data_IF_855726537299
#
_entry.id   IF_855726537299
#
_cell.length_a   1.000
_cell.length_b   1.000
_cell.length_c   1.000
_cell.angle_alpha   90.00
_cell.angle_beta   90.00
_cell.angle_gamma   90.00
#
_symmetry.space_group_name_H-M   'P 1'
#
loop_
_entity.id
_entity.type
_entity.pdbx_description
1 polymer ?
#
# COMPACT_ATOMS: atom_id res chain seq x y z
N UNK A 1 -5.73 36.48 2.90
CA UNK A 1 -4.84 35.07 2.37
C UNK A 1 -3.23 35.48 3.22
N UNK A 2 -3.84 34.61 4.25
CA UNK A 2 -2.59 34.12 5.54
C UNK A 2 -1.55 33.76 4.71
N UNK A 3 -0.16 34.44 5.21
CA UNK A 3 0.76 34.01 5.18
C UNK A 3 1.38 33.28 6.00
N UNK A 4 0.29 32.44 6.61
CA UNK A 4 0.79 31.13 7.42
C UNK A 4 2.05 30.86 7.61
N UNK A 5 2.72 30.34 8.93
CA UNK A 5 3.29 29.50 9.80
C UNK A 5 3.52 28.14 9.13
N UNK A 6 4.41 27.51 8.75
CA UNK A 6 4.10 26.26 8.17
C UNK A 6 3.73 25.21 9.20
N UNK A 7 3.23 24.71 9.13
CA UNK A 7 2.27 23.59 9.59
C UNK A 7 3.50 22.52 10.62
N UNK A 8 4.62 21.63 9.19
CA UNK A 8 5.19 20.97 9.92
C UNK A 8 6.72 22.01 8.97
N UNK A 9 7.28 21.88 10.01
CA UNK A 9 8.87 21.87 9.59
C UNK A 9 10.31 21.16 9.96
N UNK A 10 10.59 20.76 9.10
CA UNK A 10 11.75 19.74 9.32
C UNK A 10 13.39 20.60 8.75
N UNK A 11 13.67 20.88 9.65
CA UNK A 11 15.26 21.50 10.03
C UNK A 11 16.36 20.89 10.62
N UNK A 12 17.15 20.70 9.37
CA UNK A 12 19.04 20.01 9.23
C UNK A 12 18.49 18.51 10.23
N UNK A 13 17.66 17.90 10.01
CA UNK A 13 17.28 16.42 10.43
C UNK A 13 18.42 15.63 9.81
N UNK A 14 18.78 14.81 10.80
CA UNK A 14 19.66 13.88 10.65
C UNK A 14 18.90 12.39 11.57
N UNK A 15 19.51 11.22 10.97
CA UNK A 15 18.90 10.12 11.86
C UNK A 15 19.71 9.21 11.47
N UNK A 16 20.40 8.28 12.66
CA UNK A 16 21.62 7.07 12.42
C UNK A 16 20.75 5.93 13.22
N UNK A 17 21.30 4.67 12.73
CA UNK A 17 20.77 3.79 13.40
C UNK A 17 22.12 2.84 14.36
N UNK A 18 22.43 2.71 15.69
CA UNK A 18 23.35 2.13 16.02
C UNK A 18 23.45 0.32 15.85
N UNK A 19 24.12 0.55 14.49
CA UNK A 19 24.07 -1.41 14.02
C UNK A 19 25.85 -2.32 14.35
N UNK A 20 25.38 -3.21 14.30
CA UNK A 20 26.52 -4.30 14.52
C UNK A 20 27.50 -3.60 13.00
N UNK A 21 28.61 -3.24 12.76
CA UNK A 21 29.48 -2.87 11.53
C UNK A 21 29.55 -1.47 11.62
N UNK A 22 28.89 -0.09 12.20
CA UNK A 22 29.02 0.70 12.34
C UNK A 22 27.55 2.02 11.92
N UNK A 23 27.55 2.99 12.26
CA UNK A 23 26.19 3.26 12.26
C UNK A 23 25.64 3.84 11.02
N UNK A 24 24.35 3.05 10.85
CA UNK A 24 23.73 3.15 9.15
C UNK A 24 22.92 4.50 9.30
N UNK A 25 23.43 5.50 8.52
CA UNK A 25 22.97 6.60 7.71
C UNK A 25 21.77 6.78 7.26
N UNK A 26 20.16 6.65 8.00
CA UNK A 26 19.30 6.62 7.06
C UNK A 26 18.75 8.16 6.95
N UNK A 27 19.48 8.66 7.39
CA UNK A 27 18.63 10.11 6.78
C UNK A 27 20.13 11.57 7.46
N UNK A 28 20.51 11.97 6.63
CA UNK A 28 21.90 13.00 6.28
C UNK A 28 21.82 13.47 6.39
N UNK A 29 20.61 14.84 6.12
CA UNK A 29 19.98 16.19 6.59
C UNK A 29 19.12 16.70 5.43
N UNK A 30 18.25 16.30 6.47
CA UNK A 30 16.65 17.24 5.64
C UNK A 30 15.86 18.18 6.29
N UNK A 31 15.45 18.96 4.64
CA UNK A 31 15.01 19.89 5.20
C UNK A 31 12.97 20.08 4.47
N UNK A 32 12.65 20.15 4.96
CA UNK A 32 11.20 19.73 4.43
C UNK A 32 10.25 20.78 5.43
N UNK A 33 9.07 21.06 4.37
CA UNK A 33 8.12 22.06 5.18
C UNK A 33 6.57 21.42 4.86
N UNK A 34 5.68 21.55 5.50
CA UNK A 34 4.07 21.33 4.65
C UNK A 34 3.54 22.41 5.40
N UNK A 35 2.96 22.84 4.28
CA UNK A 35 1.98 23.54 4.40
C UNK A 35 0.94 23.09 5.21
N UNK A 36 0.12 23.99 5.78
CA UNK A 36 -1.24 23.97 6.18
C UNK A 36 -2.40 23.95 5.00
N UNK A 37 -3.30 23.10 5.03
CA UNK A 37 -4.32 22.42 3.96
C UNK A 37 -3.83 22.08 2.37
N UNK A 38 -2.43 21.84 2.84
CA UNK A 38 -1.69 21.24 1.37
C UNK A 38 -1.26 19.84 1.07
N UNK A 39 -1.10 19.39 0.29
CA UNK A 39 -0.75 17.85 0.09
C UNK A 39 0.87 18.06 -0.23
N UNK A 40 1.91 17.71 0.85
CA UNK A 40 2.94 17.47 0.21
C UNK A 40 3.26 16.43 0.01
N UNK A 41 3.58 16.32 -1.08
CA UNK A 41 4.44 14.57 -1.36
C UNK A 41 6.01 14.33 -1.17
N UNK A 42 6.26 13.27 -0.32
CA UNK A 42 7.97 12.31 -0.14
C UNK A 42 8.11 11.52 -0.67
N UNK A 43 8.61 11.99 -2.06
CA UNK A 43 8.93 11.08 -3.14
C UNK A 43 10.54 10.09 -2.99
N UNK A 44 10.90 9.02 -3.33
CA UNK A 44 11.97 8.47 -3.36
C UNK A 44 11.92 6.90 -3.63
N UNK A 45 13.32 6.25 -3.94
CA UNK A 45 13.42 4.64 -4.20
C UNK A 45 12.89 4.43 -2.25
N UNK A 46 12.62 2.71 -2.26
CA UNK A 46 12.87 2.68 -1.20
C UNK A 46 14.04 2.29 -0.54
N UNK A 47 14.00 2.27 0.84
CA UNK A 47 15.07 2.82 1.69
C UNK A 47 15.63 4.26 1.72
N UNK A 48 14.98 5.26 0.70
CA UNK A 48 15.71 6.77 0.83
C UNK A 48 15.57 7.09 2.02
N UNK A 49 14.81 6.75 3.39
CA UNK A 49 14.44 7.78 4.59
C UNK A 49 13.21 7.87 4.74
N UNK A 50 12.63 8.01 3.94
CA UNK A 50 11.08 8.19 3.63
C UNK A 50 10.22 7.63 5.22
N UNK A 51 9.98 6.74 5.12
CA UNK A 51 9.59 5.99 6.47
C UNK A 51 10.20 6.38 7.69
N UNK A 52 11.88 6.40 7.59
CA UNK A 52 12.12 6.70 8.78
C UNK A 52 12.22 7.97 9.01
N UNK A 53 11.84 8.96 8.76
CA UNK A 53 11.68 10.58 8.71
C UNK A 53 9.88 10.58 9.28
N UNK A 54 9.32 10.04 8.60
CA UNK A 54 7.89 9.92 9.27
C UNK A 54 7.76 9.63 10.38
N UNK A 55 8.44 8.69 10.87
CA UNK A 55 8.68 8.03 12.15
C UNK A 55 9.20 9.03 13.39
N UNK A 56 10.18 9.43 12.45
CA UNK A 56 10.28 11.06 13.58
C UNK A 56 9.42 11.88 13.86
N UNK A 57 8.60 12.10 12.84
CA UNK A 57 7.97 13.26 13.10
C UNK A 57 6.51 13.06 14.09
N UNK A 58 6.52 11.41 14.16
CA UNK A 58 5.98 10.89 14.97
C UNK A 58 6.57 10.34 16.40
N UNK A 59 7.78 10.64 16.37
CA UNK A 59 8.36 10.63 18.03
C UNK A 59 8.16 8.60 18.02
N UNK A 60 8.12 8.19 16.98
CA UNK A 60 8.10 6.54 17.48
C UNK A 60 8.97 5.58 16.89
N UNK A 61 10.77 6.39 16.42
CA UNK A 61 11.81 5.85 16.32
C UNK A 61 12.19 5.15 17.47
N UNK A 62 12.82 3.78 16.66
CA UNK A 62 13.15 3.18 17.89
C UNK A 62 14.46 3.30 18.75
N UNK A 63 14.56 2.58 19.83
CA UNK A 63 15.76 3.36 20.91
C UNK A 63 17.16 3.29 20.23
N UNK A 64 17.10 2.57 19.64
CA UNK A 64 18.73 2.71 18.38
C UNK A 64 18.71 3.66 17.81
N UNK A 65 18.46 4.28 17.38
CA UNK A 65 18.07 5.76 16.83
C UNK A 65 18.71 7.15 17.43
N UNK A 66 19.70 7.49 16.25
CA UNK A 66 20.19 8.68 17.15
C UNK A 66 19.32 9.93 16.30
N UNK A 67 19.01 10.88 16.91
CA UNK A 67 18.31 12.35 16.32
C UNK A 67 18.49 13.25 16.50
N UNK A 68 19.15 14.26 14.98
CA UNK A 68 19.92 15.41 15.27
C UNK A 68 18.52 16.68 15.04
N UNK A 69 19.47 17.89 14.96
CA UNK A 69 17.67 18.79 13.80
C UNK A 69 17.15 19.10 14.66
N UNK A 70 15.86 19.82 14.18
CA UNK A 70 14.76 20.08 15.03
C UNK A 70 13.16 19.82 13.75
N UNK A 71 12.09 19.52 14.83
CA UNK A 71 11.23 19.17 13.75
C UNK A 71 10.02 19.88 14.85
N UNK A 72 9.21 21.31 13.72
CA UNK A 72 8.69 22.01 14.40
C UNK A 72 7.14 21.75 13.93
N UNK A 73 6.05 21.63 14.60
CA UNK A 73 4.48 21.98 15.04
C UNK A 73 4.07 22.88 14.56
N UNK A 74 3.50 23.62 14.65
CA UNK A 74 2.53 24.82 14.50
C UNK A 74 1.43 24.33 14.65
N UNK A 75 0.68 24.17 15.16
CA UNK A 75 -0.82 23.37 15.52
C UNK A 75 -1.74 24.90 15.37
N UNK A 76 -2.75 24.36 14.60
CA UNK A 76 -3.97 25.73 14.26
C UNK A 76 -4.50 26.01 15.41
N UNK A 77 -4.45 24.36 16.12
CA UNK A 77 -5.54 24.82 17.16
C UNK A 77 -5.03 25.96 18.67
N UNK A 78 -3.85 26.00 17.89
CA UNK A 78 -2.90 26.63 19.47
C UNK A 78 -2.35 27.67 18.38
N UNK A 79 -2.78 28.87 18.12
CA UNK A 79 -2.01 29.88 17.14
C UNK A 79 -1.16 30.49 18.26
N UNK A 80 0.13 30.97 17.01
CA UNK A 80 1.34 31.45 17.66
C UNK A 80 2.04 30.69 18.53
N UNK A 81 2.05 29.11 18.38
CA UNK A 81 2.69 28.30 19.41
C UNK A 81 2.83 27.10 17.62
N UNK A 82 4.68 27.30 18.64
CA UNK A 82 5.56 25.93 17.66
C UNK A 82 6.20 25.11 18.88
N UNK A 83 5.79 23.77 18.50
CA UNK A 83 6.51 22.91 19.54
C UNK A 83 7.20 22.12 18.61
N UNK A 84 8.68 22.19 19.03
CA UNK A 84 9.92 21.10 18.45
C UNK A 84 9.33 19.59 19.06
N UNK A 85 9.27 18.61 18.47
CA UNK A 85 8.63 17.30 18.83
C UNK A 85 10.30 16.93 19.08
N UNK A 86 11.48 16.65 18.82
CA UNK A 86 12.34 16.43 18.83
C UNK A 86 12.85 16.56 20.71
N UNK A 87 12.50 17.56 21.24
CA UNK A 87 12.59 17.87 22.55
C UNK A 87 11.53 17.55 23.58
N UNK A 88 10.54 16.73 23.11
CA UNK A 88 9.62 16.12 23.84
C UNK A 88 10.34 14.72 24.40
N UNK A 89 10.13 14.21 25.41
CA UNK A 89 9.44 13.31 26.04
C UNK A 89 9.12 11.89 25.34
N UNK A 90 9.75 10.92 24.72
CA UNK A 90 9.43 10.20 23.88
C UNK A 90 7.73 8.96 24.42
N UNK A 91 7.59 9.45 25.50
CA UNK A 91 6.59 8.92 25.55
C UNK A 91 5.57 9.62 26.87
N UNK A 92 6.26 10.91 26.87
CA UNK A 92 5.48 12.06 27.21
C UNK A 92 4.39 12.33 27.16
N UNK A 93 3.50 13.28 28.39
CA UNK A 93 2.39 13.48 27.78
C UNK A 93 2.16 13.96 26.99
N UNK A 94 3.28 15.66 26.69
CA UNK A 94 2.73 16.10 25.40
C UNK A 94 3.09 15.59 24.06
N UNK A 95 3.99 14.39 23.56
CA UNK A 95 4.19 13.61 22.71
C UNK A 95 2.48 12.84 22.05
N UNK A 96 2.24 12.25 23.42
CA UNK A 96 1.14 11.77 23.26
C UNK A 96 -0.09 12.54 23.34
N UNK A 97 -0.64 13.62 23.51
CA UNK A 97 -1.18 14.53 22.90
C UNK A 97 -1.55 14.97 21.55
N UNK A 98 0.02 14.73 20.84
CA UNK A 98 -0.11 14.92 19.70
C UNK A 98 -0.64 14.43 18.90
N UNK A 99 0.13 12.73 19.18
CA UNK A 99 0.23 11.67 18.30
C UNK A 99 -1.87 11.22 18.24
N UNK A 100 -2.49 10.91 17.09
CA UNK A 100 -3.72 10.21 17.14
C UNK A 100 -4.80 11.28 17.15
N UNK A 101 -4.43 12.28 18.18
CA UNK A 101 -5.16 13.58 17.97
C UNK A 101 -5.03 14.56 17.27
N UNK A 102 -3.57 14.97 16.65
CA UNK A 102 -3.09 16.55 16.05
C UNK A 102 -2.71 15.67 14.67
N UNK A 103 -1.79 14.79 15.16
CA UNK A 103 -0.75 14.40 14.00
C UNK A 103 -1.64 12.50 13.82
N UNK A 104 -2.10 12.64 12.75
CA UNK A 104 -2.79 10.80 12.24
C UNK A 104 -1.53 10.86 11.13
N UNK A 105 -1.82 9.28 11.43
CA UNK A 105 -0.91 8.45 11.15
C UNK A 105 -1.29 7.13 10.04
N UNK A 106 -1.36 7.26 8.54
CA UNK A 106 -1.76 5.52 7.84
C UNK A 106 -0.05 4.71 7.67
N UNK A 107 -0.41 3.51 8.24
CA UNK A 107 1.16 2.95 7.90
C UNK A 107 1.06 2.12 6.95
N UNK A 108 2.22 1.98 6.17
CA UNK A 108 2.96 0.84 5.12
C UNK A 108 2.09 -0.27 4.99
N UNK A 109 1.54 -0.91 5.43
CA UNK A 109 1.01 -2.47 6.02
C UNK A 109 -0.47 -1.84 6.35
N UNK A 110 -1.54 -2.11 5.98
CA UNK A 110 -2.85 -1.83 6.73
C UNK A 110 -3.58 -2.54 6.95
N UNK A 111 -3.24 -4.16 6.37
CA UNK A 111 -3.64 -5.80 6.51
C UNK A 111 -3.41 -5.97 7.62
N UNK A 112 -2.33 -5.26 8.46
CA UNK A 112 -1.33 -5.90 9.80
C UNK A 112 -2.03 -5.08 10.71
N UNK A 113 -2.85 -3.78 10.81
CA UNK A 113 -2.84 -2.67 11.70
C UNK A 113 -4.04 -3.07 12.54
N UNK A 114 -4.82 -3.45 11.76
CA UNK A 114 -6.68 -3.83 12.40
C UNK A 114 -6.37 -5.30 13.26
N UNK A 115 -6.57 -5.47 14.16
CA UNK A 115 -6.87 -6.39 15.45
C UNK A 115 -7.66 -7.28 14.56
N UNK A 116 -7.98 -9.07 14.88
CA UNK A 116 -8.70 -9.45 14.25
C UNK A 116 -9.51 -9.83 15.40
N UNK A 117 -9.20 -9.48 16.61
CA UNK A 117 -10.06 -9.95 17.43
C UNK A 117 -10.91 -8.93 18.21
N UNK A 118 -11.02 -7.53 17.24
CA UNK A 118 -11.88 -6.23 18.18
C UNK A 118 -12.60 -6.30 16.64
N UNK A 119 -13.84 -5.59 16.95
CA UNK A 119 -14.50 -4.99 15.84
C UNK A 119 -14.30 -3.66 14.95
N UNK A 120 -14.95 -3.09 13.96
CA UNK A 120 -14.37 -1.67 13.73
C UNK A 120 -14.23 -0.83 14.73
N UNK A 121 -15.39 -1.00 14.81
CA UNK A 121 -15.96 0.41 15.64
C UNK A 121 -15.19 0.83 16.81
N UNK A 122 -15.16 -0.55 17.58
CA UNK A 122 -14.12 -0.59 19.14
C UNK A 122 -12.45 -0.06 18.83
N UNK A 123 -12.10 -0.20 17.34
CA UNK A 123 -10.78 -0.05 17.40
C UNK A 123 -10.79 1.56 16.44
N UNK A 124 -11.74 2.01 16.00
CA UNK A 124 -11.97 3.44 14.98
C UNK A 124 -12.14 4.65 16.76
N UNK A 125 -12.87 3.65 17.54
CA UNK A 125 -13.67 4.61 18.82
C UNK A 125 -12.59 4.94 19.70
N UNK A 126 -11.39 4.01 19.95
CA UNK A 126 -10.65 3.47 20.79
C UNK A 126 -9.80 5.51 20.67
N UNK A 127 -9.61 5.69 19.57
CA UNK A 127 -8.76 7.44 19.20
C UNK A 127 -9.21 8.15 20.02
N UNK A 128 -10.88 8.51 20.30
CA UNK A 128 -11.79 8.97 21.00
C UNK A 128 -11.69 9.27 22.36
N UNK A 129 -11.93 7.77 22.76
CA UNK A 129 -11.78 7.41 24.34
C UNK A 129 -10.44 7.95 24.95
N UNK A 130 -9.20 8.03 24.27
CA UNK A 130 -8.19 8.49 24.54
C UNK A 130 -7.73 9.88 24.81
N UNK A 131 -8.38 10.69 23.72
CA UNK A 131 -7.87 12.02 23.26
C UNK A 131 -8.88 12.77 23.66
N UNK A 132 -9.96 12.44 23.76
CA UNK A 132 -11.25 13.54 24.02
C UNK A 132 -12.25 12.81 24.81
N UNK A 133 -12.74 14.19 26.13
CA UNK A 133 -13.29 13.53 26.97
C UNK A 133 -15.31 13.15 26.63
N UNK A 134 -15.68 12.36 26.61
CA UNK A 134 -16.70 11.51 25.54
C UNK A 134 -17.68 10.77 25.64
N UNK A 135 -19.38 10.69 26.06
CA UNK A 135 -20.02 9.85 26.25
C UNK A 135 -19.69 8.60 25.28
N UNK A 136 -19.87 6.97 25.72
CA UNK A 136 -19.71 6.03 24.43
C UNK A 136 -20.89 6.21 23.62
N UNK A 137 -21.99 6.86 23.63
CA UNK A 137 -22.90 7.13 22.75
C UNK A 137 -22.70 7.97 22.15
N UNK A 138 -22.08 9.36 22.63
CA UNK A 138 -21.38 10.47 21.00
C UNK A 138 -20.35 9.71 20.77
N UNK A 139 -19.43 9.04 21.37
CA UNK A 139 -18.23 7.89 20.41
C UNK A 139 -18.63 7.11 19.30
N UNK A 140 -19.47 6.10 19.50
CA UNK A 140 -20.14 5.66 18.79
C UNK A 140 -20.90 6.99 17.69
N UNK A 141 -21.58 7.18 17.53
CA UNK A 141 -21.99 8.48 16.85
C UNK A 141 -21.23 9.15 15.72
N UNK A 142 -19.83 9.21 16.41
CA UNK A 142 -18.90 9.72 15.63
C UNK A 142 -18.37 8.81 14.90
N UNK A 143 -18.37 7.20 15.60
CA UNK A 143 -17.71 6.62 14.67
C UNK A 143 -18.51 6.60 13.38
N UNK A 144 -19.70 6.29 13.59
CA UNK A 144 -20.63 5.98 12.69
C UNK A 144 -20.44 7.09 11.46
N UNK A 145 -20.75 8.29 12.04
CA UNK A 145 -20.26 9.04 10.88
C UNK A 145 -19.00 9.03 9.98
N UNK A 146 -17.83 9.18 10.93
CA UNK A 146 -16.79 8.50 10.10
C UNK A 146 -16.28 7.64 9.19
N UNK A 147 -17.29 6.41 9.31
CA UNK A 147 -17.29 5.04 8.92
C UNK A 147 -18.22 6.08 7.34
N UNK A 148 -18.98 6.60 7.98
CA UNK A 148 -19.63 7.33 6.46
C UNK A 148 -19.28 8.06 5.62
N UNK A 149 -18.40 8.60 5.80
CA UNK A 149 -16.84 9.62 5.20
C UNK A 149 -16.17 9.29 4.73
N UNK A 150 -15.56 7.97 5.00
CA UNK A 150 -14.13 7.00 4.69
C UNK A 150 -15.38 5.87 3.44
N UNK A 151 -16.99 6.05 3.27
CA UNK A 151 -17.69 5.50 2.03
C UNK A 151 -18.04 4.00 2.51
N UNK A 152 -18.43 3.49 3.78
CA UNK A 152 -19.04 2.27 4.47
C UNK A 152 -20.25 2.63 3.81
N UNK A 153 -20.81 1.91 2.92
CA UNK A 153 -22.63 1.94 2.53
C UNK A 153 -23.43 1.56 3.53
N UNK A 154 -23.12 0.92 4.65
CA UNK A 154 -23.51 0.50 5.74
C UNK A 154 -22.48 0.80 7.27
N UNK A 155 -22.43 2.32 7.50
CA UNK A 155 -21.89 2.55 8.93
C UNK A 155 -22.39 1.61 9.79
N UNK A 156 -23.13 1.71 10.47
CA UNK A 156 -24.05 1.43 11.64
C UNK A 156 -23.67 -0.01 11.64
N UNK A 157 -23.61 -1.05 10.56
CA UNK A 157 -23.67 -2.36 10.04
C UNK A 157 -22.04 -2.35 10.22
N UNK A 158 -21.02 -1.73 9.62
CA UNK A 158 -19.76 -1.70 9.79
C UNK A 158 -18.96 -1.97 11.32
N UNK A 159 -19.68 -0.78 12.09
CA UNK A 159 -19.43 -0.36 13.67
C UNK A 159 -19.07 -2.03 14.00
N UNK A 160 -20.13 -3.09 14.26
CA UNK A 160 -19.81 -4.35 14.59
C UNK A 160 -19.38 -5.36 13.91
N UNK A 161 -18.93 -4.95 12.67
CA UNK A 161 -17.84 -5.57 11.87
C UNK A 161 -16.42 -5.85 12.41
N UNK A 162 -15.97 -7.42 12.15
CA UNK A 162 -14.84 -7.85 12.29
C UNK A 162 -13.71 -7.42 10.75
N UNK A 163 -12.77 -6.87 11.01
CA UNK A 163 -11.73 -7.10 9.98
C UNK A 163 -11.68 -7.93 8.94
N UNK A 164 -11.88 -9.07 9.03
CA UNK A 164 -11.77 -10.31 8.13
C UNK A 164 -13.25 -10.61 7.26
N UNK A 165 -14.09 -9.68 7.93
CA UNK A 165 -15.59 -9.53 7.46
C UNK A 165 -15.67 -8.51 6.16
N UNK A 166 -14.41 -7.59 5.59
CA UNK A 166 -14.21 -6.47 5.14
C UNK A 166 -13.33 -6.89 3.94
N UNK A 167 -14.07 -6.66 2.63
CA UNK A 167 -12.49 -6.55 1.66
C UNK A 167 -11.31 -5.60 1.55
N UNK A 168 -10.07 -5.67 1.06
CA UNK A 168 -8.96 -5.09 1.40
C UNK A 168 -9.51 -2.96 1.55
N UNK A 169 -9.84 -2.78 0.58
CA UNK A 169 -10.57 -1.76 0.35
C UNK A 169 -11.14 -1.11 1.24
N UNK A 170 -11.92 -1.93 1.52
CA UNK A 170 -12.76 -1.37 3.31
C UNK A 170 -12.09 -1.52 4.75
N UNK A 171 -11.13 -2.31 4.40
CA UNK A 171 -9.96 -2.48 5.58
C UNK A 171 -8.97 -1.02 5.73
N UNK A 172 -8.87 -0.70 4.17
CA UNK A 172 -8.07 0.64 4.09
C UNK A 172 -8.76 1.92 4.74
N UNK A 173 -10.04 2.14 3.91
CA UNK A 173 -11.16 2.72 4.61
C UNK A 173 -11.47 2.89 6.17
N UNK A 174 -11.57 2.01 6.73
CA UNK A 174 -11.35 1.62 8.03
C UNK A 174 -10.37 2.30 8.99
N UNK A 175 -8.63 1.77 8.47
CA UNK A 175 -7.63 2.77 8.95
C UNK A 175 -7.75 3.61 9.09
N UNK A 176 -8.15 4.49 7.65
CA UNK A 176 -8.28 5.78 7.59
C UNK A 176 -9.69 6.63 8.23
N UNK A 177 -10.19 6.09 8.31
CA UNK A 177 -11.54 6.32 9.51
C UNK A 177 -10.85 6.28 10.93
N UNK A 178 -9.77 4.82 11.35
CA UNK A 178 -9.15 5.48 13.01
C UNK A 178 -7.95 6.42 12.92
N UNK A 179 -7.21 7.21 11.75
CA UNK A 179 -6.62 7.78 11.65
C UNK A 179 -6.92 9.28 11.91
N UNK A 180 -8.14 9.45 11.55
CA UNK A 180 -8.75 10.28 10.83
C UNK A 180 -10.22 10.96 12.02
N UNK A 181 -10.73 10.32 12.97
CA UNK A 181 -11.26 10.00 13.99
C UNK A 181 -11.35 11.25 14.73
N UNK A 182 -10.13 11.94 15.14
CA UNK A 182 -9.70 12.74 15.86
C UNK A 182 -9.75 13.92 14.96
N UNK A 183 -9.95 14.16 13.74
CA UNK A 183 -10.11 15.42 13.06
C UNK A 183 -8.04 15.67 13.16
N UNK A 184 -7.26 15.06 12.62
CA UNK A 184 -6.02 15.63 13.19
C UNK A 184 -5.43 16.75 11.94
N UNK A 185 -4.60 18.08 12.19
CA UNK A 185 -4.47 18.84 11.51
C UNK A 185 -3.25 18.95 10.66
N UNK A 186 -2.42 17.54 10.62
CA UNK A 186 -1.81 16.60 9.65
C UNK A 186 -2.24 15.10 9.61
N UNK A 187 -2.03 15.00 8.13
CA UNK A 187 -2.36 12.99 8.16
C UNK A 187 -1.06 12.79 7.63
N UNK A 188 -0.37 11.68 7.63
CA UNK A 188 1.16 11.21 7.63
C UNK A 188 0.45 10.22 6.81
N UNK A 189 0.57 10.21 5.35
CA UNK A 189 0.03 8.74 4.30
C UNK A 189 0.95 8.13 4.20
N UNK A 190 1.80 7.14 4.79
CA UNK A 190 3.20 6.31 4.68
C UNK A 190 2.37 5.42 3.54
N UNK A 191 2.58 5.41 2.32
CA UNK A 191 2.26 4.77 1.24
C UNK A 191 0.89 3.43 1.54
N UNK A 192 -0.08 4.51 0.79
CA UNK A 192 -1.57 4.25 1.28
C UNK A 192 -2.28 3.21 0.82
N UNK A 193 -1.25 2.63 -0.29
CA UNK A 193 -1.92 2.19 -1.46
C UNK A 193 -1.13 1.25 -1.88
N UNK A 194 -0.13 0.74 -1.42
CA UNK A 194 0.40 -0.57 -1.02
C UNK A 194 0.03 -1.71 -0.96
N UNK A 195 -0.20 -3.18 -1.73
CA UNK A 195 -0.50 -4.50 -1.96
C UNK A 195 -2.25 -3.92 -2.15
N UNK A 196 -2.74 -2.87 -2.74
CA UNK A 196 -3.93 -2.55 -3.41
C UNK A 196 -3.99 -2.58 -4.78
N UNK A 197 -5.07 -3.23 -5.72
CA UNK A 197 -5.28 -3.41 -6.76
C UNK A 197 -5.29 -1.85 -7.41
N UNK A 198 -4.56 -1.08 -8.72
CA UNK A 198 -4.65 0.06 -9.25
C UNK A 198 -6.28 0.76 -9.10
N UNK A 199 -7.14 0.36 -9.29
CA UNK A 199 -8.23 0.80 -9.25
C UNK A 199 -9.05 1.32 -7.78
N UNK A 200 -8.52 0.31 -6.70
CA UNK A 200 -8.52 0.62 -5.20
C UNK A 200 -7.81 1.59 -4.89
N UNK A 201 -6.34 2.11 -6.18
CA UNK A 201 -5.53 2.71 -5.09
C UNK A 201 -5.85 4.32 -5.55
N UNK A 202 -6.24 4.39 -6.87
CA UNK A 202 -6.92 5.16 -7.33
C UNK A 202 -8.09 6.16 -6.89
N UNK A 203 -8.89 5.23 -6.24
CA UNK A 203 -9.97 5.22 -4.81
C UNK A 203 -9.66 5.86 -3.75
N UNK A 204 -8.69 5.28 -3.22
CA UNK A 204 -8.11 5.57 -2.15
C UNK A 204 -7.71 6.95 -2.11
N UNK A 205 -6.75 7.45 -3.00
CA UNK A 205 -6.02 8.24 -3.29
C UNK A 205 -7.09 10.10 -3.36
N UNK A 206 -8.19 9.49 -4.05
CA UNK A 206 -8.96 10.53 -4.31
C UNK A 206 -9.77 10.56 -2.86
N UNK A 207 -10.00 9.48 -2.74
CA UNK A 207 -11.08 9.99 -0.83
C UNK A 207 -10.08 10.41 0.16
N UNK A 208 -8.88 10.33 0.00
CA UNK A 208 -8.11 10.89 1.06
C UNK A 208 -7.51 12.27 0.17
N UNK A 209 -7.48 12.65 -0.47
CA UNK A 209 -7.61 14.06 -0.91
C UNK A 209 -9.29 14.76 -1.26
N UNK A 210 -9.98 13.88 -0.94
CA UNK A 210 -11.37 14.64 -0.50
C UNK A 210 -11.64 15.05 1.42
N UNK A 211 -11.34 13.92 2.00
CA UNK A 211 -11.04 14.32 3.21
C UNK A 211 -10.50 15.23 3.76
N UNK A 212 -9.09 15.81 3.00
CA UNK A 212 -8.09 16.62 3.20
C UNK A 212 -8.88 17.84 3.18
N UNK A 213 -9.47 17.66 1.49
CA UNK A 213 -10.16 19.35 1.88
C UNK A 213 -11.21 19.37 2.86
N UNK A 214 -12.27 18.54 2.90
CA UNK A 214 -13.41 18.59 4.05
C UNK A 214 -12.82 18.71 5.02
N UNK A 215 -11.98 17.74 5.87
CA UNK A 215 -11.23 18.19 7.16
C UNK A 215 -10.08 19.26 7.25
N UNK A 216 -10.06 20.54 5.97
CA UNK A 216 -9.14 21.28 6.29
C UNK A 216 -7.80 20.57 6.67
N UNK A 217 -7.24 19.26 6.65
CA UNK A 217 -6.27 19.16 7.23
C UNK A 217 -4.40 19.18 6.10
N UNK A 218 -3.44 19.81 6.85
CA UNK A 218 -2.61 19.26 5.97
C UNK A 218 -2.25 17.48 5.21
N UNK A 219 -1.48 17.17 4.84
CA UNK A 219 -1.10 15.71 4.05
C UNK A 219 0.03 15.46 3.89
N UNK A 220 0.87 14.87 4.63
CA UNK A 220 2.43 14.47 3.95
C UNK A 220 2.12 13.00 3.44
N UNK A 221 2.40 12.83 1.95
CA UNK A 221 1.83 11.73 1.41
C UNK A 221 3.38 11.12 0.94
N UNK A 222 4.02 10.11 1.38
CA UNK A 222 4.94 9.06 1.33
C UNK A 222 4.47 8.52 0.01
N UNK A 223 5.60 8.00 -0.98
CA UNK A 223 5.16 7.38 -1.56
C UNK A 223 6.41 7.01 -2.71
N UNK A 224 6.47 5.99 -3.64
CA UNK A 224 7.49 5.68 -4.53
C UNK A 224 7.12 5.86 -6.16
N UNK A 225 5.64 5.68 -6.70
CA UNK A 225 4.99 6.59 -7.66
C UNK A 225 5.18 8.08 -7.95
N UNK A 226 5.56 8.32 -8.82
CA UNK A 226 5.81 10.09 -9.41
C UNK A 226 4.46 10.01 -9.83
N UNK A 227 3.74 8.98 -10.54
CA UNK A 227 2.44 9.14 -11.66
C UNK A 227 1.10 9.64 -10.56
N UNK A 228 1.31 8.71 -9.39
CA UNK A 228 -0.03 9.22 -8.66
C UNK A 228 0.51 11.09 -7.81
N UNK A 229 1.53 11.35 -7.63
CA UNK A 229 1.91 12.53 -6.97
C UNK A 229 1.45 13.41 -7.87
N UNK A 230 2.05 13.42 -9.10
CA UNK A 230 1.10 14.66 -10.26
C UNK A 230 -0.26 14.97 -10.07
N UNK A 231 -1.10 13.86 -9.82
CA UNK A 231 -2.78 14.39 -9.56
C UNK A 231 -3.24 14.68 -8.04
N UNK A 232 -2.23 14.26 -7.03
CA UNK A 232 -2.81 14.84 -5.93
C UNK A 232 -2.07 15.43 -4.85
N UNK A 233 -0.63 15.95 -5.17
CA UNK A 233 0.10 16.77 -4.55
C UNK A 233 0.01 18.09 -4.76
N UNK A 234 0.00 19.05 -3.87
CA UNK A 234 0.32 20.46 -4.13
C UNK A 234 1.74 20.77 -4.30
N UNK A 235 2.26 20.36 -3.32
CA UNK A 235 4.24 20.12 -3.30
C UNK A 235 4.95 18.68 -3.17
N UNK A 236 5.76 18.74 -3.79
CA UNK A 236 6.76 17.53 -4.28
C UNK A 236 7.89 18.15 -3.48
N UNK A 237 8.73 16.69 -2.55
CA UNK A 237 10.08 16.76 -2.38
C UNK A 237 10.34 15.34 -2.43
N UNK A 238 11.55 15.20 -2.84
CA UNK A 238 12.32 14.50 -3.53
C UNK A 238 12.94 13.73 -2.74
N UNK A 239 13.38 13.01 -1.97
CA UNK A 239 14.87 12.16 -1.54
C UNK A 239 15.29 11.18 -1.99
N UNK A 240 16.42 10.95 -1.41
CA UNK A 240 17.71 10.11 -1.87
C UNK A 240 19.14 10.06 -1.12
N UNK A 241 19.07 8.59 -1.14
CA UNK A 241 19.96 8.22 0.08
C UNK A 241 19.83 8.84 1.74
N UNK A 242 19.21 9.86 1.66
CA UNK A 242 18.78 9.68 3.07
C UNK A 242 18.91 11.64 3.02
N UNK A 243 18.94 12.37 1.78
CA UNK A 243 18.80 13.59 1.71
C UNK A 243 17.72 14.07 0.77
N UNK A 244 17.36 15.47 1.05
CA UNK A 244 16.00 15.95 -0.35
C UNK A 244 17.31 16.17 -1.22
N UNK A 245 17.17 15.72 -2.25
CA UNK A 245 17.26 16.36 -3.77
C UNK A 245 16.84 17.99 -4.29
N UNK A 246 15.49 17.65 -3.88
CA UNK A 246 14.34 18.98 -5.00
C UNK A 246 13.58 19.39 -3.83
N UNK A 247 13.09 20.19 -3.99
CA UNK A 247 11.64 20.34 -3.33
C UNK A 247 11.29 21.62 -4.22
N UNK A 248 9.57 21.60 -4.25
CA UNK A 248 9.12 22.43 -4.42
C UNK A 248 7.55 22.48 -5.13
N UNK A 249 7.03 23.09 -5.91
CA UNK A 249 5.60 23.44 -6.16
C UNK A 249 4.97 22.23 -7.45
N UNK A 250 4.19 21.28 -7.48
CA UNK A 250 4.24 19.64 -8.11
C UNK A 250 4.34 20.28 -9.48
N UNK A 251 4.07 21.54 -10.18
CA UNK A 251 3.58 21.62 -12.04
C UNK A 251 5.00 22.24 -12.12
N UNK A 252 5.81 22.79 -11.15
CA UNK A 252 7.29 23.25 -11.23
C UNK A 252 8.55 22.27 -11.36
N UNK A 253 8.16 21.52 -10.46
CA UNK A 253 9.21 19.85 -10.68
C UNK A 253 9.23 18.88 -11.72
N UNK A 254 8.03 18.97 -11.94
CA UNK A 254 7.67 17.97 -13.18
C UNK A 254 7.87 18.88 -14.72
N UNK A 255 7.58 19.76 -14.42
CA UNK A 255 7.98 20.35 -16.09
C UNK A 255 9.40 20.98 -16.65
N UNK A 256 10.38 21.17 -15.22
CA UNK A 256 11.79 21.67 -15.40
C UNK A 256 12.29 20.87 -13.92
N UNK A 257 12.92 19.68 -14.04
CA UNK A 257 13.24 19.09 -12.92
C UNK A 257 14.84 19.48 -12.95
N UNK A 258 15.53 20.35 -11.63
CA UNK A 258 16.76 20.44 -11.82
C UNK A 258 17.52 19.30 -11.81
N UNK A 259 17.64 18.53 -10.72
CA UNK A 259 18.27 17.06 -9.93
C UNK A 259 18.58 16.13 -11.12
N UNK A 260 19.68 15.49 -11.53
CA UNK A 260 19.98 14.32 -12.43
C UNK A 260 19.33 13.26 -12.16
N UNK A 261 18.88 12.77 -10.66
CA UNK A 261 18.27 11.85 -9.98
C UNK A 261 16.97 11.69 -10.18
N UNK A 262 16.08 12.93 -10.23
CA UNK A 262 14.61 13.77 -10.56
C UNK A 262 14.24 12.92 -12.18
N UNK A 263 15.32 13.97 -13.09
CA UNK A 263 15.89 13.44 -14.40
C UNK A 263 15.56 12.05 -14.49
N UNK A 264 16.35 11.55 -13.49
CA UNK A 264 16.41 9.90 -14.14
C UNK A 264 15.27 9.08 -13.82
N UNK A 265 14.33 9.74 -12.66
CA UNK A 265 13.46 8.89 -12.15
C UNK A 265 12.15 9.38 -13.47
N UNK A 266 12.32 9.91 -13.43
CA UNK A 266 10.97 10.77 -14.84
C UNK A 266 11.49 9.76 -16.04
N UNK A 267 12.01 9.91 -16.50
CA UNK A 267 12.86 8.62 -17.41
C UNK A 267 12.59 7.84 -17.84
N UNK A 268 12.33 6.89 -16.44
CA UNK A 268 12.18 5.68 -15.96
C UNK A 268 10.34 5.41 -15.85
N UNK A 269 10.30 6.73 -16.29
CA UNK A 269 8.11 5.83 -15.32
C UNK A 269 7.64 5.64 -17.63
N UNK A 270 6.94 4.65 -17.35
CA UNK A 270 6.43 4.48 -18.62
C UNK A 270 5.34 5.66 -19.42
N UNK A 271 5.21 5.76 -20.36
CA UNK A 271 4.10 7.10 -20.82
C UNK A 271 3.94 6.90 -22.15
N UNK A 272 2.77 7.15 -22.35
CA UNK A 272 1.62 6.91 -23.41
C UNK A 272 2.34 6.97 -24.85
N UNK A 273 3.60 7.75 -25.13
CA UNK A 273 3.91 8.22 -26.28
C UNK A 273 5.56 7.28 -26.70
N UNK A 274 5.84 5.88 -25.63
CA UNK A 274 6.57 4.92 -25.90
C UNK A 274 6.67 4.04 -27.36
N UNK A 275 7.12 3.78 -28.02
CA UNK A 275 7.42 3.20 -29.32
C UNK A 275 7.41 1.73 -29.27
N UNK A 276 6.82 0.68 -29.45
CA UNK A 276 7.02 -0.74 -29.89
C UNK A 276 8.53 -0.87 -29.85
N UNK A 277 9.04 -1.96 -28.67
CA UNK A 277 10.29 -2.17 -28.95
C UNK A 277 11.21 -1.20 -27.93
N UNK A 278 10.71 0.28 -27.07
CA UNK A 278 11.60 1.24 -26.75
C UNK A 278 11.55 0.24 -24.98
N UNK A 279 12.69 0.54 -24.89
CA UNK A 279 13.07 -0.19 -23.18
C UNK A 279 12.95 1.06 -23.18
N UNK A 280 12.31 0.78 -21.42
CA UNK A 280 12.79 2.04 -20.44
C UNK A 280 14.15 2.30 -19.73
N UNK A 281 15.04 3.27 -19.48
CA UNK A 281 16.07 3.57 -18.88
C UNK A 281 15.89 2.84 -17.13
N UNK A 282 16.45 2.66 -17.20
CA UNK A 282 17.25 1.84 -15.86
C UNK A 282 17.69 2.82 -14.87
N UNK A 283 17.65 3.79 -13.88
CA UNK A 283 18.35 4.34 -12.79
C UNK A 283 19.79 4.19 -12.81
N UNK A 284 19.83 2.22 -12.53
CA UNK A 284 21.07 1.25 -12.56
C UNK A 284 20.84 0.27 -13.25
N UNK A 285 21.68 0.00 -13.59
CA UNK A 285 21.89 -1.00 -14.82
C UNK A 285 22.13 -1.92 -13.44
N UNK A 286 21.35 -2.84 -13.74
CA UNK A 286 21.76 -4.30 -12.88
C UNK A 286 22.57 -5.15 -14.15
N UNK A 287 23.77 -4.97 -13.97
CA UNK A 287 24.35 -6.55 -14.80
C UNK A 287 23.24 -7.96 -14.84
N UNK A 288 22.40 -8.04 -16.04
CA UNK A 288 21.84 -9.61 -16.33
C UNK A 288 22.71 -10.37 -17.04
N UNK A 289 23.51 -10.58 -16.01
CA UNK A 289 24.13 -11.95 -16.50
C UNK A 289 23.07 -13.10 -16.67
N UNK A 290 22.41 -12.79 -17.96
CA UNK A 290 21.47 -14.34 -18.26
C UNK A 290 22.65 -15.52 -18.59
N UNK A 291 23.55 -15.25 -19.11
CA UNK A 291 24.04 -16.58 -19.05
C UNK A 291 24.35 -18.05 -18.26
N UNK A 292 24.65 -17.22 -16.88
CA UNK A 292 24.49 -17.66 -15.75
C UNK A 292 23.72 -18.51 -15.06
N UNK A 293 22.20 -17.87 -15.58
CA UNK A 293 21.22 -17.96 -15.12
C UNK A 293 20.31 -19.40 -15.46
N UNK A 294 20.49 -19.31 -17.31
CA UNK A 294 20.39 -20.14 -18.23
C UNK A 294 21.21 -20.98 -18.48
N UNK A 295 20.85 -22.51 -18.08
CA UNK A 295 22.25 -23.27 -18.39
C UNK A 295 21.90 -23.26 -20.23
N UNK A 296 23.22 -23.70 -20.86
CA UNK A 296 23.01 -23.32 -22.23
C UNK A 296 21.83 -24.38 -22.82
N UNK A 297 20.90 -23.71 -23.28
CA UNK A 297 19.64 -24.69 -24.56
C UNK A 297 18.41 -23.82 -24.19
N UNK A 298 18.79 -22.38 -25.64
CA UNK A 298 18.12 -21.36 -26.44
C UNK A 298 18.00 -22.07 -27.45
N UNK A 299 17.00 -23.38 -27.64
CA UNK A 299 16.53 -24.13 -28.94
C UNK A 299 15.43 -23.10 -29.37
N UNK A 300 15.43 -22.52 -30.63
CA UNK A 300 14.70 -21.42 -31.10
C UNK A 300 13.03 -22.30 -31.06
N UNK A 301 12.61 -21.93 -30.35
CA UNK A 301 10.94 -22.34 -30.55
C UNK A 301 9.75 -22.21 -31.61
N UNK A 302 9.82 -23.18 -31.83
CA UNK A 302 8.96 -23.44 -32.66
C UNK A 302 7.62 -23.45 -32.47
N UNK A 303 6.76 -22.23 -33.42
CA UNK A 303 5.53 -22.00 -33.14
C UNK A 303 4.73 -23.32 -33.73
N UNK A 304 3.97 -24.05 -32.81
CA UNK A 304 2.96 -24.88 -33.13
C UNK A 304 2.37 -25.35 -32.20
N UNK A 305 1.38 -26.14 -32.49
CA UNK A 305 0.33 -26.58 -31.36
C UNK A 305 0.92 -27.04 -30.20
N UNK A 306 2.21 -28.07 -30.43
CA UNK A 306 2.95 -28.30 -29.54
C UNK A 306 3.61 -27.51 -28.15
N UNK A 307 3.35 -25.60 -28.48
CA UNK A 307 4.05 -24.51 -27.74
C UNK A 307 3.05 -24.67 -26.83
N UNK A 308 2.26 -24.87 -26.49
CA UNK A 308 1.21 -24.84 -25.05
C UNK A 308 1.82 -25.70 -24.37
N UNK A 309 2.50 -24.75 -23.30
CA UNK A 309 2.92 -25.53 -21.95
C UNK A 309 1.93 -26.05 -21.04
N UNK A 310 0.61 -25.25 -20.94
CA UNK A 310 -0.14 -25.10 -20.06
C UNK A 310 -1.51 -24.42 -20.93
N UNK A 311 -2.55 -25.59 -20.64
CA UNK A 311 -4.23 -25.23 -21.14
C UNK A 311 -5.15 -24.88 -20.00
N UNK A 312 -5.89 -24.15 -20.11
CA UNK A 312 -6.85 -24.32 -18.86
C UNK A 312 -8.01 -23.84 -19.34
N UNK A 313 -8.69 -24.79 -19.55
CA UNK A 313 -10.56 -24.62 -19.92
C UNK A 313 -11.78 -24.65 -19.19
N UNK A 314 -12.35 -24.01 -19.29
CA UNK A 314 -13.99 -23.72 -18.63
C UNK A 314 -13.77 -23.80 -16.85
N UNK A 315 -12.43 -23.21 -16.76
CA UNK A 315 -12.31 -23.23 -15.07
C UNK A 315 -13.28 -22.52 -14.13
N UNK A 316 -14.06 -23.35 -13.50
CA UNK A 316 -15.26 -23.17 -12.65
C UNK A 316 -14.63 -23.35 -10.82
N UNK A 317 -15.44 -22.49 -9.92
CA UNK A 317 -15.38 -23.00 -8.76
C UNK A 317 -16.18 -21.78 -7.91
N UNK A 318 -17.05 -22.57 -7.41
CA UNK A 318 -17.91 -21.75 -6.15
C UNK A 318 -17.85 -21.83 -5.04
N UNK A 319 -18.05 -21.30 -4.08
CA UNK A 319 -17.74 -21.19 -2.64
C UNK A 319 -19.09 -21.10 -2.03
N UNK A 320 -19.82 -22.62 -1.29
CA UNK A 320 -20.78 -22.49 -0.15
C UNK A 320 -20.58 -22.04 0.93
N UNK A 321 -20.85 -20.83 1.45
CA UNK A 321 -20.99 -19.99 2.89
C UNK A 321 -22.09 -20.69 3.80
N UNK A 322 -21.53 -21.21 4.82
CA UNK A 322 -22.84 -21.59 5.84
C UNK A 322 -23.21 -20.78 7.45
N UNK A 323 -24.34 -20.18 7.15
CA UNK A 323 -24.56 -19.15 8.27
C UNK A 323 -25.08 -20.30 9.18
N UNK A 324 -24.29 -20.40 10.07
CA UNK A 324 -25.18 -21.15 11.51
C UNK A 324 -25.84 -20.11 12.47
N UNK A 325 -26.72 -19.97 12.09
CA UNK A 325 -27.85 -19.49 13.28
C UNK A 325 -28.97 -20.22 13.68
N UNK A 326 -28.41 -20.21 15.30
CA UNK A 326 -29.57 -21.08 16.04
C UNK A 326 -30.72 -21.23 16.00
N UNK A 327 -31.38 -19.67 15.61
CA UNK A 327 -32.99 -20.09 15.15
C UNK A 327 -33.16 -19.06 13.54
N UNK A 328 -33.53 -20.00 13.19
CA UNK A 328 -34.32 -19.52 11.87
C UNK A 328 -33.43 -19.31 10.31
N UNK A 329 -34.03 -20.28 9.45
CA UNK A 329 -33.29 -20.46 7.72
C UNK A 329 -32.05 -20.59 7.28
N UNK A 330 -32.02 -21.64 6.89
CA UNK A 330 -30.95 -22.20 6.14
C UNK A 330 -30.72 -21.56 4.39
N UNK A 331 -30.20 -19.79 4.91
CA UNK A 331 -30.17 -19.40 3.54
C UNK A 331 -28.29 -19.18 3.45
N UNK A 332 -28.12 -20.69 2.51
CA UNK A 332 -26.44 -20.80 1.81
C UNK A 332 -26.66 -19.83 0.57
N UNK A 333 -25.22 -18.98 0.61
CA UNK A 333 -25.03 -18.01 -0.07
C UNK A 333 -24.07 -19.44 -0.85
N UNK A 334 -24.21 -19.12 -1.75
CA UNK A 334 -23.00 -19.43 -3.16
C UNK A 334 -22.46 -17.84 -3.96
N UNK A 335 -21.15 -18.54 -3.74
CA UNK A 335 -19.92 -17.38 -4.40
C UNK A 335 -19.47 -18.06 -5.47
N UNK A 336 -19.74 -17.36 -6.74
CA UNK A 336 -19.26 -17.74 -8.18
C UNK A 336 -17.47 -16.80 -8.12
N UNK A 337 -16.65 -17.70 -7.43
CA UNK A 337 -15.24 -16.84 -7.29
C UNK A 337 -14.80 -16.76 -8.63
N UNK A 338 -14.97 -18.12 -9.41
CA UNK A 338 -13.99 -18.29 -10.81
C UNK A 338 -15.55 -18.81 -11.84
N UNK A 339 -15.53 -18.17 -12.69
CA UNK A 339 -16.54 -18.74 -13.71
C UNK A 339 -16.30 -18.48 -15.10
N UNK A 340 -16.06 -20.21 -16.08
CA UNK A 340 -15.79 -20.60 -16.94
C UNK A 340 -14.01 -19.84 -17.81
N UNK A 341 -13.12 -19.78 -16.50
CA UNK A 341 -11.92 -18.99 -16.94
C UNK A 341 -11.09 -20.18 -18.36
N UNK A 342 -10.70 -19.83 -19.05
CA UNK A 342 -9.98 -20.31 -19.97
C UNK A 342 -8.72 -19.60 -20.38
N UNK A 343 -7.57 -20.00 -20.85
CA UNK A 343 -6.61 -19.43 -21.44
C UNK A 343 -5.31 -20.70 -22.06
N UNK A 344 -4.33 -20.07 -22.54
CA UNK A 344 -3.32 -20.83 -22.78
C UNK A 344 -1.89 -20.20 -22.14
N UNK A 345 -0.90 -21.05 -21.93
CA UNK A 345 0.70 -20.20 -21.87
C UNK A 345 1.04 -21.52 -22.54
N UNK A 346 2.04 -20.05 -23.26
CA UNK A 346 2.88 -21.17 -24.49
C UNK A 346 4.48 -20.88 -23.42
N UNK A 347 5.38 -21.87 -24.34
CA UNK A 347 6.52 -22.23 -23.42
C UNK A 347 7.47 -20.54 -24.03
N UNK A 348 7.82 -20.39 -22.81
CA UNK A 348 8.73 -19.08 -22.58
C UNK A 348 7.42 -17.44 -22.61
N UNK A 349 6.32 -17.90 -22.50
CA UNK A 349 5.55 -16.77 -22.94
C UNK A 349 4.81 -16.01 -21.02
N UNK A 350 5.36 -15.15 -21.03
CA UNK A 350 4.61 -14.59 -20.05
C UNK A 350 3.64 -14.49 -19.78
N UNK A 351 2.42 -14.88 -19.29
CA UNK A 351 0.82 -14.58 -19.62
C UNK A 351 0.60 -13.50 -17.90
N UNK A 352 0.11 -12.39 -18.22
CA UNK A 352 -0.22 -11.59 -17.04
C UNK A 352 -1.61 -11.87 -17.14
N UNK A 353 -2.30 -12.62 -15.53
CA UNK A 353 -3.90 -12.36 -15.57
C UNK A 353 -3.97 -11.02 -14.41
N UNK A 354 -4.77 -10.33 -15.41
CA UNK A 354 -5.12 -9.16 -14.41
C UNK A 354 -7.00 -8.79 -13.94
N UNK A 355 -6.85 -8.41 -13.31
CA UNK A 355 -9.08 -8.00 -12.41
C UNK A 355 -8.71 -7.16 -11.34
N UNK A 356 -9.90 -6.95 -10.62
CA UNK A 356 -9.98 -6.32 -9.47
C UNK A 356 -9.67 -7.06 -8.44
N UNK A 357 -9.65 -6.47 -7.33
CA UNK A 357 -9.67 -7.36 -6.00
C UNK A 357 -10.74 -8.62 -5.77
N UNK A 358 -10.73 -9.65 -5.44
CA UNK A 358 -11.76 -10.35 -5.76
C UNK A 358 -12.28 -11.06 -6.63
N UNK A 359 -11.86 -10.56 -7.92
CA UNK A 359 -11.57 -11.18 -9.34
C UNK A 359 -11.59 -13.27 -9.58
N UNK A 360 -11.32 -13.38 -8.38
CA UNK A 360 -11.03 -15.05 -9.16
C UNK A 360 -9.51 -15.15 -8.99
N UNK A 361 -8.15 -14.32 -9.45
CA UNK A 361 -6.98 -14.48 -9.91
C UNK A 361 -6.31 -15.45 -8.70
N UNK A 362 -5.94 -15.23 -7.69
CA UNK A 362 -5.77 -15.89 -6.82
C UNK A 362 -6.13 -17.21 -6.52
N UNK A 363 -7.78 -17.57 -6.79
CA UNK A 363 -8.35 -18.69 -6.93
C UNK A 363 -7.78 -19.53 -7.65
N UNK A 364 -7.91 -18.54 -9.11
CA UNK A 364 -7.55 -19.50 -10.43
C UNK A 364 -5.92 -20.04 -10.08
N UNK A 365 -5.16 -19.46 -9.65
CA UNK A 365 -3.98 -19.81 -9.21
C UNK A 365 -3.58 -20.78 -8.15
N UNK A 366 -4.27 -20.75 -7.27
CA UNK A 366 -4.68 -22.04 -6.03
C UNK A 366 -4.91 -22.97 -6.71
N UNK A 367 -5.85 -22.87 -7.83
CA UNK A 367 -6.32 -24.13 -8.34
C UNK A 367 -5.28 -25.00 -9.46
N UNK A 368 -4.35 -24.46 -9.96
CA UNK A 368 -3.28 -24.55 -10.84
C UNK A 368 -2.51 -25.26 -9.85
N UNK A 369 -1.84 -24.71 -8.80
CA UNK A 369 -1.14 -25.08 -7.79
C UNK A 369 -2.04 -26.99 -7.26
N UNK A 370 -3.25 -26.90 -7.11
CA UNK A 370 -4.04 -28.02 -6.24
C UNK A 370 -3.63 -27.47 -5.11
N UNK A 371 -3.93 -26.46 -4.52
CA UNK A 371 -4.31 -25.37 -3.16
C UNK A 371 -5.88 -25.09 -2.66
N UNK A 372 -6.62 -25.68 -3.69
CA UNK A 372 -8.47 -25.07 -4.06
C UNK A 372 -8.65 -26.33 -5.19
N UNK A 373 -9.43 -27.22 -4.66
CA UNK A 373 -10.22 -28.03 -5.54
C UNK A 373 -10.95 -27.13 -6.88
N UNK A 374 -10.88 -27.40 -7.53
CA UNK A 374 -12.22 -26.53 -8.93
C UNK A 374 -13.89 -27.05 -8.34
N UNK A 375 -14.72 -26.69 -8.80
CA UNK A 375 -16.18 -27.25 -9.45
C UNK A 375 -16.36 -27.90 -10.79
N UNK A 376 -15.56 -27.24 -11.25
CA UNK A 376 -15.46 -27.83 -12.79
C UNK A 376 -14.51 -27.34 -13.53
N UNK A 377 -14.21 -27.88 -14.82
CA UNK A 377 -13.31 -27.41 -16.11
C UNK A 377 -11.41 -28.33 -16.06
N UNK A 378 -11.04 -28.12 -16.82
CA UNK A 378 -9.79 -28.72 -16.90
C UNK A 378 -8.59 -28.20 -17.34
N UNK A 379 -7.56 -28.23 -16.64
CA UNK A 379 -5.93 -28.11 -17.09
C UNK A 379 -5.08 -29.19 -17.02
N UNK A 380 -4.30 -29.49 -18.29
CA UNK A 380 -3.60 -30.00 -18.66
C UNK A 380 -2.18 -28.87 -18.86
N UNK A 381 -1.30 -29.94 -18.66
CA UNK A 381 0.35 -29.33 -18.49
C UNK A 381 0.72 -30.12 -19.30
N UNK A 382 1.56 -29.59 -20.00
CA UNK A 382 2.81 -30.17 -21.65
C UNK A 382 3.56 -30.21 -21.10
N UNK A 383 4.07 -31.33 -20.33
CA UNK A 383 5.61 -31.77 -19.86
C UNK A 383 6.31 -31.93 -21.25
N UNK A 384 7.41 -32.14 -20.47
CA UNK A 384 8.65 -32.74 -21.67
C UNK A 384 8.59 -35.00 -21.72
N UNK A 385 7.54 -34.96 -20.63
CA UNK A 385 7.09 -36.28 -20.32
C UNK A 385 5.98 -36.81 -21.08
N UNK A 386 5.17 -36.00 -21.47
CA UNK A 386 3.73 -35.80 -22.06
C UNK A 386 3.05 -34.96 -21.62
N UNK A 387 1.87 -34.46 -21.90
CA UNK A 387 0.25 -34.30 -21.13
C UNK A 387 0.09 -34.86 -19.84
N UNK A 388 -0.17 -33.65 -18.81
CA UNK A 388 -0.35 -34.31 -17.43
C UNK A 388 -1.88 -33.74 -17.11
N UNK A 389 -2.70 -34.31 -16.46
CA UNK A 389 -3.95 -33.26 -16.51
C UNK A 389 -3.60 -33.06 -14.82
N UNK A 390 -3.80 -31.75 -14.42
CA UNK A 390 -3.47 -31.18 -13.22
C UNK A 390 -4.47 -31.39 -12.38
N UNK A 391 -5.59 -31.48 -12.66
CA UNK A 391 -6.69 -31.83 -11.68
C UNK A 391 -6.60 -33.00 -10.92
N UNK A 392 -6.23 -34.05 -12.14
CA UNK A 392 -6.90 -35.67 -11.81
C UNK A 392 -5.01 -36.47 -11.48
N UNK A 393 -3.89 -35.83 -11.77
CA UNK A 393 -2.36 -36.15 -11.29
C UNK A 393 -2.21 -36.80 -10.27
N UNK A 394 -1.93 -38.23 -9.59
CA UNK A 394 -1.46 -38.65 -8.59
C UNK A 394 -0.29 -39.34 -8.43
N UNK A 395 -0.16 -39.66 -7.60
CA UNK A 395 1.66 -40.08 -7.26
C UNK A 395 2.66 -39.33 -7.85
N UNK A 396 3.19 -39.75 -8.84
CA UNK A 396 4.65 -39.45 -9.61
C UNK A 396 4.96 -38.38 -10.57
N UNK A 397 2.85 -38.39 -11.06
CA UNK A 397 2.78 -37.44 -12.07
C UNK A 397 2.28 -35.63 -10.74
N UNK A 398 1.82 -36.34 -9.85
CA UNK A 398 1.64 -35.42 -9.13
C UNK A 398 3.16 -34.34 -8.40
N UNK A 399 3.84 -35.55 -8.47
CA UNK A 399 5.09 -35.24 -7.42
C UNK A 399 5.96 -34.37 -8.85
N UNK A 400 6.07 -34.61 -10.24
CA UNK A 400 6.13 -34.17 -11.45
C UNK A 400 5.86 -32.63 -11.45
N UNK A 401 4.09 -32.41 -11.10
CA UNK A 401 3.79 -31.01 -11.52
C UNK A 401 4.28 -30.33 -9.90
N UNK A 402 4.58 -30.76 -8.87
CA UNK A 402 5.06 -29.89 -7.76
C UNK A 402 6.41 -29.77 -8.16
N UNK A 403 7.22 -30.00 -8.84
CA UNK A 403 8.57 -29.37 -9.36
C UNK A 403 8.57 -28.79 -10.44
N UNK A 404 8.01 -28.72 -11.39
CA UNK A 404 7.49 -28.03 -12.86
C UNK A 404 6.79 -26.77 -12.19
N UNK A 405 5.99 -26.80 -11.28
CA UNK A 405 4.89 -25.77 -11.60
C UNK A 405 4.80 -24.73 -9.75
N UNK A 406 5.39 -24.34 -9.88
CA UNK A 406 6.21 -23.66 -8.58
C UNK A 406 5.00 -22.31 -8.33
N UNK A 407 4.72 -21.84 -7.06
CA UNK A 407 4.14 -20.69 -6.64
C UNK A 407 5.34 -19.97 -5.40
N UNK A 408 5.32 -18.56 -6.17
CA UNK A 408 6.11 -17.69 -5.26
C UNK A 408 4.92 -16.99 -4.53
N UNK A 409 4.81 -17.16 -2.81
CA UNK A 409 3.41 -16.77 -2.35
C UNK A 409 3.82 -15.09 -1.64
N UNK A 410 3.49 -14.18 -1.74
CA UNK A 410 3.08 -12.69 -1.44
C UNK A 410 3.06 -12.92 0.37
#
# INVERSE_FOLDING_TARGET
MNSGVDLLRIEDVGISFAIVGGPLHAVRRANLRVLPGKVTALVGESGSGKSVLSQAVMGILPNTAHVRGRILFSDPEKPGTTQDILQMPRDGPEIRALRGSRIGKIFQEPMTSLSPLHTIGNQVSESLQIHTPMARAERKARTEEMLGLVGFPNPKRAYDMYPFELSGGLRQRAMIAMALICRPALLIADEPTTALDVTIQAQILQLLRELQTKLNMAMLLITHDLGVVANVADEVVVIYHGEIMEAGPVEAIYRRPGHPYLKGLMAAVPHFDLKPGERLKALREVPVNVGNLLGKQTAPVSKGADDILLSVRDLKKVFTIRKSGWFGGDHQTSIRAVDGVSFDIRRGECLGLVGESGSGKTTVSKILMRAVTPSGGSVIFNGRDGPIDVLEGEGDALRLLRARIQMVFQ
#
